data_IF_341987091006
#
_entry.id   IF_341987091006
#
_cell.length_a   1.000
_cell.length_b   1.000
_cell.length_c   1.000
_cell.angle_alpha   90.00
_cell.angle_beta   90.00
_cell.angle_gamma   90.00
#
_symmetry.space_group_name_H-M   'P 1'
#
loop_
_entity.id
_entity.type
_entity.pdbx_description
1 polymer ?
#
# COMPACT_ATOMS: atom_id res chain seq x y z
N UNK A 1 2.48 22.53 12.11
CA UNK A 1 1.78 21.14 11.08
C UNK A 1 0.52 21.13 11.76
N UNK A 2 -0.47 20.84 11.00
CA UNK A 2 -1.67 20.33 11.27
C UNK A 2 -1.77 19.01 10.16
N UNK A 3 -2.78 18.25 10.61
CA UNK A 3 -3.30 17.03 10.14
C UNK A 3 -5.01 17.28 9.50
N UNK A 4 -5.17 16.71 8.68
CA UNK A 4 -6.64 17.03 7.86
C UNK A 4 -6.85 15.08 7.16
N UNK A 5 -7.79 14.82 7.44
CA UNK A 5 -8.00 13.27 6.76
C UNK A 5 -9.47 13.47 5.69
N UNK A 6 -9.11 12.89 4.64
CA UNK A 6 -10.02 12.67 4.41
C UNK A 6 -10.98 11.46 4.70
N UNK A 7 -12.07 10.89 3.40
CA UNK A 7 -12.78 9.74 3.68
C UNK A 7 -12.35 8.30 4.40
N UNK A 8 -11.28 8.06 3.10
CA UNK A 8 -11.14 6.70 2.51
C UNK A 8 -10.63 5.78 3.74
N UNK A 9 -9.74 6.44 4.62
CA UNK A 9 -9.65 5.80 6.03
C UNK A 9 -8.77 6.50 6.97
N UNK A 10 -10.37 7.11 7.87
CA UNK A 10 -10.13 7.52 8.83
C UNK A 10 -9.62 7.43 9.90
N UNK A 11 -9.66 5.62 10.19
CA UNK A 11 -8.39 4.68 10.80
C UNK A 11 -7.86 5.16 11.38
N UNK A 12 -6.76 4.98 10.44
CA UNK A 12 -5.05 5.38 10.16
C UNK A 12 -4.98 6.89 10.66
N UNK A 13 -5.55 7.65 9.84
CA UNK A 13 -5.48 9.07 10.52
C UNK A 13 -6.12 9.56 12.01
N UNK A 14 -6.84 8.32 12.46
CA UNK A 14 -6.78 8.67 14.01
C UNK A 14 -5.54 8.10 14.55
N UNK A 15 -5.06 6.71 14.63
CA UNK A 15 -4.13 5.88 15.22
C UNK A 15 -2.75 7.58 14.97
N UNK A 16 -2.53 7.79 13.55
CA UNK A 16 -1.84 9.17 13.16
C UNK A 16 -1.81 10.20 14.19
N UNK A 17 -2.97 11.11 14.47
CA UNK A 17 -3.10 12.18 15.12
C UNK A 17 -2.83 11.59 16.46
N UNK A 18 -3.09 10.41 17.49
CA UNK A 18 -2.95 9.97 18.46
C UNK A 18 -1.63 10.05 18.50
N UNK A 19 -0.68 8.71 17.77
CA UNK A 19 0.45 9.36 17.78
C UNK A 19 1.78 10.20 17.84
N UNK A 20 1.08 11.21 16.96
CA UNK A 20 2.04 12.78 16.37
C UNK A 20 1.24 13.89 18.25
N UNK A 21 0.54 13.20 19.03
CA UNK A 21 -0.29 14.30 19.69
C UNK A 21 -0.67 15.75 19.15
N UNK A 22 -0.92 15.43 17.70
CA UNK A 22 -1.51 16.63 17.08
C UNK A 22 -3.49 16.20 16.90
N UNK A 23 -4.21 16.87 17.03
CA UNK A 23 -5.45 17.06 16.68
C UNK A 23 -6.01 16.82 14.85
N UNK A 24 -6.56 16.62 14.49
CA UNK A 24 -7.20 16.71 12.92
C UNK A 24 -7.81 17.54 13.02
N UNK A 25 -8.10 18.79 11.54
CA UNK A 25 -8.69 19.72 11.63
C UNK A 25 -9.53 19.73 11.52
N UNK A 26 -10.51 20.44 11.65
CA UNK A 26 -12.02 20.40 11.91
C UNK A 26 -12.35 20.59 10.20
N UNK A 27 -12.79 19.70 9.67
CA UNK A 27 -13.44 19.86 8.45
C UNK A 27 -14.76 18.92 7.95
N UNK A 28 -15.76 19.52 7.11
CA UNK A 28 -17.07 18.57 6.49
C UNK A 28 -16.72 18.30 5.36
N UNK A 29 -16.46 16.64 4.77
CA UNK A 29 -16.61 16.34 3.39
C UNK A 29 -17.60 15.01 3.42
N UNK A 30 -18.68 15.87 2.62
CA UNK A 30 -19.25 15.36 2.34
C UNK A 30 -19.88 15.19 0.59
N UNK A 31 -20.81 14.28 0.47
CA UNK A 31 -21.43 14.39 -0.87
C UNK A 31 -22.65 14.81 -1.23
N UNK A 32 -23.01 15.79 -2.49
CA UNK A 32 -24.60 15.90 -2.57
C UNK A 32 -24.89 14.97 -3.15
N UNK A 33 -26.29 15.24 -3.58
CA UNK A 33 -27.65 13.85 -3.96
C UNK A 33 -26.96 13.38 -5.65
N UNK A 34 -26.08 14.05 -6.69
CA UNK A 34 -26.08 13.91 -7.66
C UNK A 34 -24.33 13.19 -7.23
N UNK A 35 -24.02 13.18 -6.47
CA UNK A 35 -22.81 12.49 -5.87
C UNK A 35 -21.28 13.53 -6.06
N UNK A 36 -21.41 14.74 -6.74
CA UNK A 36 -20.70 15.53 -6.23
C UNK A 36 -19.97 15.95 -5.01
N UNK A 37 -18.11 16.18 -4.79
CA UNK A 37 -18.12 16.25 -2.90
C UNK A 37 -17.94 17.52 -2.81
N UNK A 38 -18.23 17.83 -2.14
CA UNK A 38 -18.34 19.22 -1.44
C UNK A 38 -17.38 19.14 0.29
N UNK A 39 -16.36 20.10 0.40
CA UNK A 39 -15.60 20.39 1.18
C UNK A 39 -15.31 21.95 1.89
N UNK A 40 -15.56 21.32 3.16
CA UNK A 40 -15.26 22.82 3.99
C UNK A 40 -14.37 22.93 5.12
N UNK A 41 -13.26 23.35 5.43
CA UNK A 41 -12.75 23.84 6.51
C UNK A 41 -12.75 24.42 7.34
N UNK A 42 -13.40 23.80 8.68
CA UNK A 42 -14.22 24.87 9.85
C UNK A 42 -13.09 25.46 10.94
N UNK A 43 -11.88 25.33 10.43
CA UNK A 43 -10.88 25.85 11.25
C UNK A 43 -10.05 26.73 10.64
N UNK A 44 -9.46 27.92 11.19
CA UNK A 44 -8.29 28.39 10.27
C UNK A 44 -6.45 28.01 9.96
N UNK A 45 -6.14 27.36 9.39
CA UNK A 45 -5.12 27.10 8.78
C UNK A 45 -3.97 27.83 8.28
N UNK A 46 -4.63 29.32 7.87
CA UNK A 46 -3.19 29.69 7.08
C UNK A 46 -1.87 29.81 7.44
N UNK A 47 -0.90 29.42 7.04
CA UNK A 47 0.32 30.03 7.57
C UNK A 47 0.89 28.73 7.71
N UNK A 48 0.30 27.41 7.52
CA UNK A 48 0.47 26.26 8.73
C UNK A 48 1.21 25.32 7.48
N UNK A 49 1.67 24.60 7.97
CA UNK A 49 2.35 23.16 6.87
C UNK A 49 0.61 21.87 7.32
N UNK A 50 0.67 21.54 6.17
CA UNK A 50 -0.97 20.50 6.62
C UNK A 50 0.06 19.65 5.79
N UNK A 51 -0.85 18.58 6.64
CA UNK A 51 -0.54 16.77 5.97
C UNK A 51 -1.83 16.26 5.98
N UNK A 52 -2.38 15.61 4.53
CA UNK A 52 -3.38 15.40 4.32
C UNK A 52 -3.17 14.41 4.11
N UNK A 53 -4.35 13.15 4.59
CA UNK A 53 -3.93 11.95 5.10
C UNK A 53 -5.36 11.07 4.33
N UNK A 54 -4.91 10.47 3.03
CA UNK A 54 -5.85 9.90 2.01
C UNK A 54 -5.51 8.68 1.05
N UNK A 55 -5.88 7.73 1.14
CA UNK A 55 -5.48 6.69 0.43
C UNK A 55 -6.38 6.81 -0.88
N UNK A 56 -5.65 6.35 -2.43
CA UNK A 56 -6.84 6.56 -3.15
C UNK A 56 -7.20 4.75 -3.46
N UNK A 57 -7.99 4.24 -2.37
CA UNK A 57 -8.50 2.97 -2.81
C UNK A 57 -9.60 2.91 -3.18
N UNK A 58 -10.43 2.43 -2.97
CA UNK A 58 -12.12 1.89 -3.32
C UNK A 58 -12.90 2.85 -2.99
N UNK A 59 -14.03 3.55 -3.22
CA UNK A 59 -14.47 3.83 -4.19
C UNK A 59 -13.14 4.73 -4.98
N UNK A 60 -12.43 4.34 -5.70
CA UNK A 60 -11.01 4.79 -6.18
C UNK A 60 -11.21 6.71 -6.99
N UNK A 61 -11.92 6.52 -7.70
CA UNK A 61 -12.51 8.10 -8.71
C UNK A 61 -13.07 8.87 -7.61
N UNK A 62 -13.09 8.45 -6.99
CA UNK A 62 -14.31 9.37 -5.64
C UNK A 62 -13.15 9.36 -4.41
N UNK A 63 -12.48 8.93 -3.91
CA UNK A 63 -11.24 8.67 -3.46
C UNK A 63 -10.18 10.15 -3.57
N UNK A 64 -9.86 9.90 -5.21
CA UNK A 64 -9.04 10.64 -5.90
C UNK A 64 -9.38 11.88 -6.04
N UNK A 65 -11.16 12.37 -6.82
CA UNK A 65 -11.50 13.29 -6.65
C UNK A 65 -11.45 14.25 -5.03
N UNK A 66 -11.87 13.70 -4.28
CA UNK A 66 -11.55 13.87 -2.84
C UNK A 66 -10.38 14.79 -2.02
N UNK A 67 -9.49 13.46 -3.02
CA UNK A 67 -7.91 13.98 -2.63
C UNK A 67 -7.68 15.25 -2.85
N UNK A 68 -7.82 15.42 -4.66
CA UNK A 68 -7.89 17.08 -5.50
C UNK A 68 -8.56 18.06 -4.73
N UNK A 69 -9.43 17.88 -4.54
CA UNK A 69 -10.27 19.17 -3.90
C UNK A 69 -10.03 18.93 -2.78
N UNK A 70 -9.94 18.50 -1.77
CA UNK A 70 -9.22 18.90 -0.40
C UNK A 70 -7.93 19.64 -0.35
N UNK A 71 -6.73 19.02 -1.71
CA UNK A 71 -5.75 20.37 -1.67
C UNK A 71 -5.93 21.70 -2.27
N UNK A 72 -6.94 21.48 -3.49
CA UNK A 72 -7.04 22.67 -3.68
C UNK A 72 -8.02 23.83 -2.37
N UNK A 73 -8.98 23.10 -1.58
CA UNK A 73 -9.61 24.04 -0.44
C UNK A 73 -8.52 24.19 0.31
N UNK A 74 -7.63 23.66 0.66
CA UNK A 74 -6.44 23.97 1.49
C UNK A 74 -5.58 24.98 1.08
N UNK A 75 -5.10 24.62 -0.22
CA UNK A 75 -4.63 26.16 -1.30
C UNK A 75 -5.18 27.30 -1.18
N UNK A 76 -6.16 27.37 -1.33
CA UNK A 76 -7.26 28.69 -1.47
C UNK A 76 -7.71 28.78 0.62
N UNK A 77 -7.45 28.71 1.28
CA UNK A 77 -7.44 28.69 2.59
C UNK A 77 -5.73 29.05 2.91
N UNK A 78 -5.21 29.17 2.20
CA UNK A 78 -3.58 30.02 2.35
C UNK A 78 -2.85 28.70 3.26
N UNK A 79 -3.05 27.28 3.19
CA UNK A 79 -1.85 26.89 3.57
C UNK A 79 -0.15 26.99 3.07
N UNK A 80 0.64 27.12 4.11
CA UNK A 80 2.15 27.42 3.74
C UNK A 80 2.59 26.26 2.95
N UNK A 81 2.40 24.69 3.28
CA UNK A 81 2.79 24.26 2.38
C UNK A 81 1.72 22.73 2.97
N UNK A 82 1.94 21.77 1.78
CA UNK A 82 0.89 20.43 1.24
C UNK A 82 1.38 19.51 1.60
N UNK A 83 1.55 18.53 2.01
CA UNK A 83 1.82 17.54 1.78
C UNK A 83 0.83 16.60 2.13
N UNK A 84 0.59 15.62 0.83
CA UNK A 84 -0.46 14.45 -0.08
C UNK A 84 0.71 13.07 1.12
N UNK A 85 -0.26 13.01 2.02
CA UNK A 85 0.16 11.26 2.52
C UNK A 85 -0.95 10.68 2.11
N UNK A 86 -0.17 9.63 1.02
CA UNK A 86 -1.90 8.58 0.10
C UNK A 86 -1.04 7.23 0.36
N UNK A 87 -1.31 6.64 2.12
CA UNK A 87 -0.86 5.52 2.16
C UNK A 87 -0.75 4.01 1.16
N UNK A 88 -1.95 4.55 0.09
CA UNK A 88 -2.40 3.72 -0.65
C UNK A 88 -2.57 4.56 -2.04
N UNK A 89 -1.61 4.17 -3.07
CA UNK A 89 -1.34 5.34 -4.19
C UNK A 89 -2.43 4.47 -5.67
N UNK A 90 -3.34 4.54 -5.71
CA UNK A 90 -4.15 4.16 -6.62
C UNK A 90 -3.85 4.17 -7.96
N UNK A 91 -4.14 3.34 -8.96
CA UNK A 91 -3.74 3.70 -10.10
C UNK A 91 -2.20 3.45 -10.44
N UNK A 92 -1.14 2.97 -9.36
CA UNK A 92 0.16 2.57 -9.29
C UNK A 92 0.36 1.66 -10.70
N UNK A 93 -0.48 0.55 -10.84
CA UNK A 93 -0.70 -0.52 -11.73
C UNK A 93 -0.13 -0.41 -13.77
N UNK A 94 -0.40 0.86 -13.57
CA UNK A 94 -0.87 1.22 -15.13
C UNK A 94 0.63 2.05 -15.17
N UNK A 95 2.00 2.41 -14.82
CA UNK A 95 2.75 2.64 -14.81
C UNK A 95 3.66 2.68 -16.34
N UNK A 96 3.03 2.29 -16.88
CA UNK A 96 3.74 1.79 -18.50
C UNK A 96 2.85 1.79 -19.57
N UNK A 97 3.14 2.10 -20.50
CA UNK A 97 1.82 1.21 -21.94
C UNK A 97 1.92 0.00 -21.85
N UNK A 98 1.04 -0.98 -21.62
CA UNK A 98 1.54 -2.59 -21.94
C UNK A 98 0.90 -2.89 -23.03
N UNK A 99 0.04 -2.44 -23.69
CA UNK A 99 -0.31 -2.51 -24.92
C UNK A 99 -0.88 -1.10 -26.04
N UNK A 100 -0.69 -0.63 -27.54
CA UNK A 100 -0.24 0.05 -28.02
C UNK A 100 -2.00 0.99 -27.51
N UNK A 101 -1.74 2.07 -27.15
CA UNK A 101 -3.39 3.10 -27.08
C UNK A 101 -3.70 2.99 -25.93
N UNK A 102 -2.93 2.78 -24.75
CA UNK A 102 -3.22 2.40 -23.43
C UNK A 102 -2.74 3.60 -22.73
N UNK A 103 -3.03 4.37 -21.63
CA UNK A 103 -2.70 4.99 -20.89
C UNK A 103 -1.68 5.23 -20.04
N UNK A 104 -0.76 6.13 -19.36
CA UNK A 104 -0.08 6.08 -18.04
C UNK A 104 -0.62 6.62 -16.64
N UNK A 105 -1.79 5.77 -16.33
CA UNK A 105 -2.51 6.11 -15.43
C UNK A 105 -1.82 6.74 -14.09
N UNK A 106 -0.78 6.27 -13.86
CA UNK A 106 0.34 6.65 -12.65
C UNK A 106 0.91 8.25 -12.93
N UNK A 107 1.37 8.31 -14.04
CA UNK A 107 0.96 9.55 -14.57
C UNK A 107 0.06 10.73 -14.58
N UNK A 108 -1.12 10.45 -14.74
CA UNK A 108 -1.66 11.12 -14.93
C UNK A 108 -1.95 11.73 -13.69
N UNK A 109 -2.65 10.63 -12.71
CA UNK A 109 -2.71 10.61 -11.20
C UNK A 109 -1.66 11.61 -10.64
N UNK A 110 -0.34 11.44 -10.90
CA UNK A 110 0.62 12.08 -10.50
C UNK A 110 0.57 13.82 -10.68
N UNK A 111 0.28 13.70 -11.82
CA UNK A 111 0.06 15.46 -12.98
C UNK A 111 -1.15 16.08 -12.04
N UNK A 112 -1.67 15.28 -11.92
CA UNK A 112 -3.12 15.63 -11.28
C UNK A 112 -2.86 16.22 -9.63
N UNK A 113 -2.49 15.70 -9.09
CA UNK A 113 -2.08 16.01 -7.56
C UNK A 113 -0.90 16.99 -7.39
N UNK A 114 -0.25 16.98 -8.31
CA UNK A 114 0.81 18.18 -8.18
C UNK A 114 -0.12 19.34 -8.97
N UNK A 115 -0.39 19.53 -10.04
CA UNK A 115 -1.69 20.49 -10.51
C UNK A 115 -2.60 21.19 -9.37
N UNK A 116 -3.20 20.33 -8.62
CA UNK A 116 -4.23 20.66 -7.54
C UNK A 116 -3.45 21.44 -6.16
N UNK A 117 -2.51 21.56 -6.16
CA UNK A 117 -1.65 22.83 -5.50
C UNK A 117 -0.65 21.44 -4.42
N UNK A 118 -0.37 20.48 -4.14
CA UNK A 118 0.28 19.61 -3.63
C UNK A 118 2.01 19.94 -3.40
N UNK A 119 2.60 20.30 -2.32
CA UNK A 119 3.93 20.44 -2.37
C UNK A 119 5.12 19.08 -2.23
N UNK A 120 3.99 18.14 -1.92
CA UNK A 120 5.47 16.97 -1.67
C UNK A 120 4.27 15.67 -1.33
N UNK A 121 4.86 14.60 -1.77
CA UNK A 121 4.03 13.02 -1.64
C UNK A 121 4.50 12.27 -0.49
N UNK A 122 3.90 11.71 0.53
CA UNK A 122 4.29 10.64 1.17
C UNK A 122 3.37 9.20 0.66
N UNK A 123 3.67 8.47 0.25
CA UNK A 123 3.14 7.18 0.22
C UNK A 123 3.97 5.63 0.90
N UNK A 124 3.41 4.57 0.65
CA UNK A 124 3.82 3.72 0.75
C UNK A 124 4.06 2.57 -0.48
N UNK A 125 5.19 1.85 -0.27
CA UNK A 125 5.84 0.44 -1.20
C UNK A 125 4.45 0.54 -2.60
N UNK A 126 5.21 1.94 -3.42
CA UNK A 126 4.75 2.12 -4.52
C UNK A 126 4.43 0.83 -5.50
N UNK A 127 4.00 0.56 -6.73
CA UNK A 127 4.09 -0.64 -7.66
C UNK A 127 5.25 -0.79 -8.11
N UNK A 128 5.97 0.66 -8.41
CA UNK A 128 7.05 0.62 -9.23
C UNK A 128 7.78 1.84 -9.19
N UNK A 129 8.68 2.07 -8.62
CA UNK A 129 10.10 2.74 -7.54
C UNK A 129 9.90 3.96 -8.66
N UNK A 130 9.83 3.73 -10.19
CA UNK A 130 10.06 4.93 -11.22
C UNK A 130 8.97 5.88 -11.29
N UNK A 131 7.38 5.44 -10.38
CA UNK A 131 6.17 6.02 -10.08
C UNK A 131 6.55 7.75 -9.32
N UNK A 132 7.89 7.65 -8.92
CA UNK A 132 8.49 8.45 -7.88
C UNK A 132 8.86 9.91 -9.06
N UNK A 133 9.19 9.28 -9.93
CA UNK A 133 9.64 10.30 -11.26
C UNK A 133 8.74 10.55 -11.93
N UNK A 134 7.52 10.30 -11.68
CA UNK A 134 6.46 11.43 -12.23
C UNK A 134 5.66 12.27 -11.91
N UNK A 135 6.15 12.55 -10.55
CA UNK A 135 5.82 13.61 -9.93
C UNK A 135 7.17 14.86 -10.50
N UNK A 136 6.64 15.97 -10.12
CA UNK A 136 7.66 17.66 -10.24
C UNK A 136 7.68 18.22 -9.10
N UNK A 137 7.51 17.12 -8.01
CA UNK A 137 7.38 17.77 -6.32
C UNK A 137 7.98 16.30 -5.66
N UNK A 138 8.83 16.36 -4.55
CA UNK A 138 9.30 15.78 -4.00
C UNK A 138 8.70 14.27 -3.92
N UNK A 139 8.83 13.29 -3.73
CA UNK A 139 8.05 11.82 -3.35
C UNK A 139 8.93 11.05 -2.06
N UNK A 140 8.53 10.79 -1.14
CA UNK A 140 9.23 10.00 -0.50
C UNK A 140 8.11 8.45 -0.19
N UNK A 141 8.25 7.87 -0.89
CA UNK A 141 8.37 6.26 -0.73
C UNK A 141 8.69 5.47 0.01
N UNK A 142 7.67 5.02 1.25
CA UNK A 142 7.97 4.72 2.68
C UNK A 142 8.17 3.01 2.20
N UNK A 143 8.51 2.16 2.74
CA UNK A 143 8.53 0.80 2.88
C UNK A 143 7.62 -0.19 4.33
N UNK A 144 6.88 -1.01 4.33
CA UNK A 144 6.09 -2.00 5.15
C UNK A 144 7.11 -3.15 5.58
N UNK A 145 8.33 -2.87 4.74
CA UNK A 145 9.75 -4.22 5.35
C UNK A 145 9.97 -4.45 6.55
N UNK A 146 10.55 -3.28 7.03
CA UNK A 146 10.75 -3.35 8.45
C UNK A 146 9.44 -3.21 9.74
N UNK A 147 8.46 -3.68 9.10
CA UNK A 147 7.05 -3.75 9.84
C UNK A 147 6.80 -5.44 9.56
N UNK A 148 7.11 -5.50 8.61
CA UNK A 148 7.04 -7.14 7.95
C UNK A 148 7.86 -7.86 9.18
N UNK A 149 9.25 -7.70 8.66
CA UNK A 149 10.74 -8.94 9.32
C UNK A 149 10.63 -8.82 10.72
N UNK A 150 9.80 -7.57 11.26
CA UNK A 150 9.95 -7.61 13.02
C UNK A 150 8.59 -9.17 13.25
N UNK A 151 7.58 -8.59 12.42
CA UNK A 151 6.39 -9.42 12.58
C UNK A 151 6.71 -10.76 12.22
N UNK A 152 7.36 -11.08 11.09
CA UNK A 152 8.10 -12.58 10.71
C UNK A 152 8.84 -13.33 12.08
N UNK A 153 9.76 -12.26 12.32
CA UNK A 153 10.66 -12.64 13.33
C UNK A 153 9.97 -13.07 15.28
N UNK A 154 8.61 -12.78 15.42
CA UNK A 154 7.86 -13.01 16.37
C UNK A 154 6.59 -13.92 16.08
N UNK A 155 6.58 -14.34 14.79
CA UNK A 155 5.34 -14.92 14.70
C UNK A 155 5.34 -16.30 14.02
N UNK A 156 6.55 -16.33 12.91
CA UNK A 156 6.83 -17.10 12.06
C UNK A 156 7.78 -18.31 12.66
N UNK A 157 7.29 -19.48 13.60
CA UNK A 157 8.34 -20.21 14.08
C UNK A 157 8.68 -21.14 13.21
N UNK A 158 10.08 -21.74 13.09
CA UNK A 158 10.71 -22.33 12.26
C UNK A 158 11.80 -22.02 11.90
N UNK A 159 13.32 -23.05 11.35
CA UNK A 159 14.47 -22.82 11.47
C UNK A 159 14.55 -22.83 9.66
N UNK A 160 13.63 -22.99 9.19
CA UNK A 160 13.66 -23.45 7.32
C UNK A 160 12.63 -22.65 6.90
N UNK A 161 13.05 -20.86 6.62
CA UNK A 161 12.68 -20.20 6.04
C UNK A 161 12.97 -19.65 4.40
N UNK A 162 12.00 -19.39 3.80
CA UNK A 162 12.32 -19.16 2.36
C UNK A 162 11.54 -17.42 2.12
N UNK A 163 11.99 -16.63 1.72
CA UNK A 163 11.33 -15.73 1.04
C UNK A 163 10.77 -15.84 -0.54
N UNK A 164 9.88 -15.62 -0.80
CA UNK A 164 9.21 -16.31 -2.23
C UNK A 164 8.58 -15.08 -3.01
N UNK A 165 8.90 -14.64 -4.22
CA UNK A 165 8.71 -13.28 -5.06
C UNK A 165 7.68 -14.00 -6.29
N UNK A 166 6.36 -13.75 -6.13
CA UNK A 166 5.01 -14.46 -6.78
C UNK A 166 4.97 -14.20 -8.28
N UNK A 167 6.30 -13.35 -8.51
CA UNK A 167 6.91 -13.23 -10.23
C UNK A 167 8.03 -12.38 -9.82
N UNK A 168 8.02 -12.38 -11.49
CA UNK A 168 9.70 -11.71 -11.59
C UNK A 168 9.75 -9.83 -11.23
N UNK A 169 8.51 -9.19 -10.86
CA UNK A 169 8.52 -7.94 -10.73
C UNK A 169 9.26 -7.44 -9.33
N UNK A 170 8.62 -9.05 -8.66
CA UNK A 170 8.24 -8.42 -6.66
C UNK A 170 9.80 -9.40 -6.09
N UNK A 171 10.89 -9.29 -7.21
CA UNK A 171 12.14 -9.94 -7.06
C UNK A 171 12.99 -8.90 -6.06
N UNK A 172 13.07 -7.43 -6.64
CA UNK A 172 13.55 -6.55 -5.52
C UNK A 172 13.39 -6.64 -4.30
N UNK A 173 11.90 -6.91 -4.08
CA UNK A 173 11.45 -5.96 -2.86
C UNK A 173 11.21 -7.74 -1.91
N UNK A 174 11.48 -9.00 -2.42
CA UNK A 174 11.29 -9.99 -2.06
C UNK A 174 12.90 -9.97 -1.29
N UNK A 175 13.99 -10.02 -2.28
CA UNK A 175 15.52 -9.50 -1.57
C UNK A 175 15.44 -8.67 -0.40
N UNK A 176 14.71 -7.63 -0.76
CA UNK A 176 15.08 -6.85 0.32
C UNK A 176 14.12 -6.93 1.73
N UNK A 177 13.52 -7.86 2.19
CA UNK A 177 12.91 -8.50 2.82
C UNK A 177 13.67 -9.63 3.21
N UNK A 178 14.38 -10.51 2.40
CA UNK A 178 15.17 -12.08 2.66
C UNK A 178 16.29 -11.41 3.83
N UNK A 179 17.26 -9.99 2.59
CA UNK A 179 18.15 -9.41 3.53
C UNK A 179 17.98 -9.39 4.99
N UNK A 180 16.78 -8.38 5.29
CA UNK A 180 16.78 -8.25 6.54
C UNK A 180 16.53 -9.19 7.87
N UNK A 181 16.15 -10.59 6.98
CA UNK A 181 15.48 -11.82 7.67
C UNK A 181 16.74 -13.08 7.41
N UNK A 182 18.01 -12.13 7.11
CA UNK A 182 19.36 -13.57 6.43
C UNK A 182 18.54 -14.72 6.11
N UNK A 183 17.51 -14.68 4.93
CA UNK A 183 17.14 -15.45 4.15
C UNK A 183 17.31 -15.94 2.88
N UNK A 184 17.38 -17.06 2.05
CA UNK A 184 17.36 -17.38 0.89
C UNK A 184 16.03 -16.90 0.31
N UNK A 185 15.71 -16.70 -1.52
CA UNK A 185 14.87 -16.40 -1.75
C UNK A 185 14.37 -17.77 -2.95
N UNK A 186 13.22 -17.55 -2.98
CA UNK A 186 12.66 -18.33 -4.38
C UNK A 186 11.52 -17.34 -5.29
N UNK A 187 11.71 -17.85 -6.80
CA UNK A 187 11.02 -17.17 -7.37
C UNK A 187 9.68 -17.85 -8.16
N UNK A 188 8.46 -17.32 -8.13
CA UNK A 188 7.50 -17.79 -8.96
C UNK A 188 7.47 -17.58 -10.73
N UNK A 189 7.84 -18.25 -11.36
CA UNK A 189 7.76 -17.87 -12.66
C UNK A 189 6.58 -18.14 -13.61
N UNK A 190 5.53 -17.25 -13.81
CA UNK A 190 4.27 -17.43 -14.45
C UNK A 190 4.55 -17.88 -15.84
N UNK A 191 4.16 -18.69 -16.54
CA UNK A 191 3.91 -18.87 -17.62
C UNK A 191 2.92 -19.39 -18.70
N UNK A 192 2.39 -18.33 -19.55
CA UNK A 192 1.54 -18.64 -20.68
C UNK A 192 1.46 -19.10 -21.42
N UNK A 193 1.73 -20.94 -21.84
CA UNK A 193 2.51 -21.39 -22.74
C UNK A 193 1.64 -21.00 -24.24
N UNK A 194 0.19 -20.72 -24.05
CA UNK A 194 -0.99 -19.97 -25.38
C UNK A 194 -2.35 -19.72 -24.79
N UNK A 195 -2.76 -18.40 -25.31
CA UNK A 195 -3.84 -18.09 -25.09
C UNK A 195 -4.94 -19.07 -24.66
N UNK A 196 -5.62 -18.92 -23.52
CA UNK A 196 -6.63 -19.78 -23.19
C UNK A 196 -6.02 -21.38 -22.47
N UNK A 197 -4.75 -21.39 -22.17
CA UNK A 197 -4.31 -22.92 -21.59
C UNK A 197 -4.15 -22.47 -19.72
N UNK A 198 -4.92 -22.86 -19.06
CA UNK A 198 -4.19 -22.41 -17.54
C UNK A 198 -2.43 -22.12 -17.67
N UNK A 199 -2.73 -21.06 -16.54
CA UNK A 199 -1.26 -20.27 -16.40
C UNK A 199 -0.27 -21.78 -15.59
N UNK A 200 0.83 -22.01 -15.94
CA UNK A 200 1.45 -22.93 -15.40
C UNK A 200 2.85 -22.33 -14.75
N UNK A 201 2.70 -22.59 -13.25
CA UNK A 201 3.50 -21.85 -11.95
C UNK A 201 4.97 -22.94 -12.09
N UNK A 202 5.84 -22.24 -12.33
CA UNK A 202 7.49 -22.91 -12.32
C UNK A 202 8.19 -22.07 -11.29
N UNK A 203 8.29 -23.11 -10.06
CA UNK A 203 9.26 -22.54 -8.95
C UNK A 203 10.72 -22.96 -9.08
N UNK A 204 11.16 -21.62 -9.10
CA UNK A 204 12.72 -21.76 -8.97
C UNK A 204 13.33 -21.59 -8.30
N UNK A 205 14.20 -22.36 -7.11
CA UNK A 205 14.59 -22.57 -5.89
C UNK A 205 14.02 -23.64 -5.13
N UNK A 206 14.80 -24.33 -4.23
CA UNK A 206 14.39 -25.06 -3.51
C UNK A 206 13.39 -24.59 -2.33
N UNK A 207 11.83 -25.08 -2.16
CA UNK A 207 11.07 -25.11 -1.23
C UNK A 207 10.72 -26.38 -0.34
N UNK A 208 11.58 -27.13 -0.61
CA UNK A 208 11.01 -28.47 -0.31
C UNK A 208 11.52 -28.64 1.49
N UNK A 209 10.11 -29.04 2.40
CA UNK A 209 9.63 -28.88 3.78
C UNK A 209 10.56 -27.36 4.23
N UNK A 210 9.78 -25.95 3.91
CA UNK A 210 10.52 -24.84 4.01
C UNK A 210 9.21 -24.24 4.20
N UNK A 211 9.22 -23.35 5.08
CA UNK A 211 8.16 -22.53 5.54
C UNK A 211 8.53 -20.97 4.79
N UNK A 212 7.37 -21.56 3.70
CA UNK A 212 7.96 -20.11 2.47
C UNK A 212 6.78 -19.00 2.65
N UNK A 213 7.55 -17.63 2.17
CA UNK A 213 6.95 -16.30 3.11
C UNK A 213 6.79 -15.59 1.64
N UNK A 214 5.68 -15.35 0.76
CA UNK A 214 5.58 -14.78 0.42
C UNK A 214 5.46 -13.07 -0.15
N UNK A 215 6.19 -12.14 -0.24
CA UNK A 215 5.82 -10.50 -0.11
C UNK A 215 5.30 -10.25 -1.71
N UNK A 216 4.69 -9.37 -1.74
CA UNK A 216 4.03 -8.22 -2.49
C UNK A 216 3.56 -7.22 -2.04
N UNK A 217 3.25 -6.09 -3.12
CA UNK A 217 2.81 -4.48 -3.05
C UNK A 217 1.63 -5.19 -2.66
N UNK A 218 0.48 -5.36 -3.49
CA UNK A 218 -0.69 -5.47 -3.55
C UNK A 218 -1.42 -6.71 -3.53
N UNK A 219 -2.46 -6.95 -3.25
CA UNK A 219 -3.53 -8.17 -3.06
C UNK A 219 -4.81 -7.79 -3.95
N UNK A 220 -5.16 -7.98 -4.77
CA UNK A 220 -6.59 -7.53 -5.61
C UNK A 220 -7.44 -8.58 -5.52
N UNK A 221 -7.99 -9.01 -6.34
CA UNK A 221 -8.94 -10.38 -6.63
C UNK A 221 -8.13 -11.90 -5.90
N UNK A 222 -7.09 -11.86 -5.32
CA UNK A 222 -6.16 -12.89 -4.71
C UNK A 222 -5.82 -14.03 -5.12
N UNK A 223 -6.59 -14.08 -6.70
CA UNK A 223 -6.55 -15.31 -7.52
C UNK A 223 -4.80 -15.93 -7.97
N UNK A 224 -3.91 -14.84 -8.06
CA UNK A 224 -2.41 -15.16 -8.30
C UNK A 224 -1.92 -15.79 -6.74
N UNK A 225 -1.80 -14.99 -6.09
CA UNK A 225 -1.37 -15.42 -4.77
C UNK A 225 -2.16 -16.64 -3.78
N UNK A 226 -3.28 -16.90 -4.53
CA UNK A 226 -3.57 -18.33 -3.72
C UNK A 226 -2.82 -19.22 -4.59
N UNK A 227 -3.16 -19.11 -6.01
CA UNK A 227 -2.45 -20.42 -7.40
C UNK A 227 -0.71 -20.13 -7.05
N UNK A 228 -0.10 -19.34 -6.18
CA UNK A 228 1.20 -19.30 -6.36
C UNK A 228 1.44 -20.18 -4.92
N UNK A 229 0.71 -19.84 -3.45
CA UNK A 229 0.48 -20.64 -2.36
C UNK A 229 0.71 -21.66 -2.90
N UNK A 230 -0.68 -22.70 -3.95
CA UNK A 230 -1.02 -24.05 -4.18
C UNK A 230 0.18 -24.49 -4.52
N UNK A 231 1.04 -23.87 -5.77
CA UNK A 231 1.91 -24.23 -6.30
C UNK A 231 3.05 -24.25 -5.48
N UNK A 232 3.29 -23.76 -4.32
CA UNK A 232 4.24 -23.62 -3.41
C UNK A 232 4.40 -25.10 -2.49
N UNK A 233 3.29 -25.44 -2.12
CA UNK A 233 2.87 -26.53 -1.46
C UNK A 233 2.88 -28.22 -2.43
N UNK A 234 2.47 -28.18 -3.60
CA UNK A 234 2.39 -28.65 -4.52
C UNK A 234 4.00 -29.49 -4.72
N UNK A 235 5.10 -28.31 -5.02
CA UNK A 235 6.41 -28.29 -4.43
C UNK A 235 7.23 -28.98 -2.96
N UNK A 236 6.13 -29.17 -2.20
CA UNK A 236 6.55 -29.96 -0.91
C UNK A 236 6.91 -28.85 0.21
N UNK A 237 6.47 -27.70 -0.19
CA UNK A 237 6.51 -26.51 1.02
C UNK A 237 5.54 -26.72 2.32
N UNK A 238 6.63 -26.99 3.29
CA UNK A 238 5.50 -27.13 4.56
C UNK A 238 4.46 -26.21 4.80
N UNK A 239 4.32 -24.71 5.04
CA UNK A 239 3.32 -23.93 5.05
C UNK A 239 3.72 -22.54 4.19
N UNK A 240 2.83 -22.14 4.09
CA UNK A 240 2.56 -20.23 2.85
C UNK A 240 2.19 -19.31 4.35
N UNK A 241 2.78 -18.60 4.51
CA UNK A 241 2.58 -17.23 4.68
C UNK A 241 2.80 -16.41 3.68
N UNK A 242 1.64 -14.82 3.98
CA UNK A 242 1.78 -14.42 2.57
C UNK A 242 1.97 -12.63 3.27
N UNK A 243 2.73 -11.81 2.87
CA UNK A 243 2.50 -10.32 3.64
C UNK A 243 2.75 -9.50 2.22
N UNK A 244 1.71 -8.61 2.24
CA UNK A 244 1.42 -8.10 1.33
C UNK A 244 1.11 -6.30 1.94
N UNK A 245 1.53 -5.43 1.13
CA UNK A 245 1.27 -3.84 1.72
C UNK A 245 0.03 -3.81 1.85
N UNK A 246 -0.55 -3.57 0.45
CA UNK A 246 -2.15 -3.35 -0.16
C UNK A 246 -3.15 -4.47 -0.06
N UNK A 247 -3.93 -4.64 1.19
CA UNK A 247 -5.37 -5.31 0.98
C UNK A 247 -5.89 -4.47 0.21
N UNK A 248 -5.96 -4.53 -1.68
CA UNK A 248 -7.33 -4.00 -1.86
C UNK A 248 -8.38 -4.91 -1.91
N UNK A 249 -8.14 -6.39 -1.65
CA UNK A 249 -9.28 -7.22 -1.72
C UNK A 249 -10.67 -7.42 -2.12
N UNK A 250 -10.56 -6.78 -3.59
CA UNK A 250 -11.68 -6.94 -4.37
C UNK A 250 -12.38 -8.15 -4.65
N UNK A 251 -14.21 -7.88 -4.89
CA UNK A 251 -14.86 -8.75 -4.84
C UNK A 251 -14.75 -10.24 -4.10
N UNK A 252 -14.52 -11.61 -4.25
CA UNK A 252 -14.20 -12.43 -3.72
C UNK A 252 -13.07 -12.93 -2.98
N UNK A 253 -12.17 -11.98 -2.85
CA UNK A 253 -10.80 -12.05 -2.44
C UNK A 253 -10.66 -13.17 -1.16
N UNK A 254 -11.12 -12.47 0.03
CA UNK A 254 -11.14 -12.81 1.36
C UNK A 254 -11.92 -14.32 1.38
N UNK A 255 -12.71 -14.87 0.72
CA UNK A 255 -13.51 -16.31 0.74
C UNK A 255 -12.50 -16.80 0.03
N UNK A 256 -11.95 -16.28 -1.17
CA UNK A 256 -10.70 -17.67 -1.54
C UNK A 256 -9.83 -17.70 -0.59
N UNK A 257 -9.24 -16.81 -0.51
CA UNK A 257 -8.12 -16.36 0.32
C UNK A 257 -8.11 -17.56 1.80
N UNK A 258 -9.51 -17.76 2.57
CA UNK A 258 -10.28 -18.54 3.72
C UNK A 258 -10.57 -20.16 2.91
N UNK A 259 -10.48 -20.28 1.88
CA UNK A 259 -10.47 -21.56 1.13
C UNK A 259 -8.83 -22.16 0.89
N UNK A 260 -7.73 -21.08 0.57
CA UNK A 260 -6.87 -21.67 -0.12
C UNK A 260 -5.68 -22.28 1.24
N UNK A 261 -4.78 -22.71 0.78
CA UNK A 261 -3.58 -23.38 1.69
C UNK A 261 -2.71 -22.16 1.75
N UNK A 262 -3.36 -21.19 2.50
CA UNK A 262 -2.64 -19.64 2.49
C UNK A 262 -2.82 -19.81 4.25
N UNK A 263 -1.76 -20.09 4.69
CA UNK A 263 -1.93 -20.41 6.43
C UNK A 263 -2.55 -18.92 7.06
N UNK A 264 -1.56 -17.98 7.00
CA UNK A 264 -1.65 -16.15 6.97
C UNK A 264 -1.29 -15.43 5.80
N UNK A 265 -2.25 -14.41 5.79
CA UNK A 265 -2.48 -13.27 4.91
C UNK A 265 -1.76 -12.47 5.62
N UNK A 266 -1.04 -11.53 6.11
CA UNK A 266 -0.91 -10.44 6.49
C UNK A 266 -0.68 -9.22 5.61
N UNK A 267 -1.71 -7.99 5.87
CA UNK A 267 -1.69 -6.49 5.01
C UNK A 267 -1.55 -5.81 6.34
N UNK A 268 -1.53 -4.23 5.64
CA UNK A 268 -1.20 -3.19 6.49
C UNK A 268 -2.76 -2.64 6.14
N UNK A 269 -2.63 -1.47 7.45
CA UNK A 269 -4.06 -0.65 7.10
C UNK A 269 -3.72 0.43 6.14
N UNK A 270 -2.65 0.37 5.15
CA UNK A 270 -3.41 1.43 4.21
C UNK A 270 -4.03 1.77 3.63
N UNK A 271 -5.38 0.23 3.31
CA UNK A 271 -6.76 0.46 2.78
C UNK A 271 -7.20 0.06 4.30
N UNK A 272 -8.16 0.97 4.38
CA UNK A 272 -9.47 0.28 5.47
C UNK A 272 -10.48 -0.97 5.45
N UNK A 273 -9.66 -1.96 5.66
CA UNK A 273 -10.31 -3.21 5.08
C UNK A 273 -10.94 -4.25 6.62
N UNK A 274 -11.35 -2.86 7.59
CA UNK A 274 -12.17 -3.49 8.85
C UNK A 274 -13.44 -4.41 8.63
N UNK A 275 -14.15 -3.62 7.66
CA UNK A 275 -15.89 -4.81 7.24
C UNK A 275 -15.28 -5.87 6.47
N UNK A 276 -14.24 -6.09 5.47
CA UNK A 276 -14.21 -7.19 4.46
C UNK A 276 -13.72 -8.21 5.35
N UNK A 277 -12.66 -7.85 6.30
CA UNK A 277 -11.89 -9.16 7.12
C UNK A 277 -12.77 -10.11 8.33
N UNK A 278 -14.07 -9.27 8.56
CA UNK A 278 -14.69 -9.68 9.54
C UNK A 278 -14.33 -11.08 10.28
N UNK A 279 -15.07 -11.56 8.72
CA UNK A 279 -14.98 -13.53 8.80
C UNK A 279 -14.19 -14.19 8.52
N UNK A 280 -13.04 -13.61 8.45
CA UNK A 280 -11.68 -14.07 7.77
C UNK A 280 -10.15 -13.94 8.88
N UNK A 281 -10.32 -15.37 9.36
CA UNK A 281 -9.67 -15.62 10.87
C UNK A 281 -8.51 -15.91 10.54
N UNK A 282 -8.11 -16.11 8.94
CA UNK A 282 -6.71 -15.77 8.11
C UNK A 282 -5.94 -15.18 7.77
N UNK A 283 -6.54 -13.65 8.17
CA UNK A 283 -6.26 -12.84 7.69
C UNK A 283 -5.71 -11.37 8.52
N UNK A 284 -4.27 -11.12 9.16
CA UNK A 284 -4.35 -10.37 10.11
C UNK A 284 -3.66 -9.03 9.27
N UNK A 285 -3.87 -7.78 10.68
CA UNK A 285 -3.88 -6.39 9.49
C UNK A 285 -2.62 -5.45 10.45
N UNK A 286 -1.63 -5.02 10.12
CA UNK A 286 -0.36 -4.68 10.88
C UNK A 286 -0.49 -3.01 10.71
N UNK A 287 -0.79 -2.15 11.57
CA UNK A 287 -0.87 -0.90 11.44
C UNK A 287 1.04 -0.24 10.59
N UNK A 288 0.70 0.58 10.54
CA UNK A 288 2.04 1.55 9.71
C UNK A 288 1.42 2.51 9.75
N UNK A 289 0.74 3.08 11.09
CA UNK A 289 0.71 4.58 11.55
C UNK A 289 1.69 5.11 12.51
N UNK A 290 2.54 4.03 12.88
CA UNK A 290 3.95 4.74 13.55
C UNK A 290 4.69 5.23 12.46
N UNK A 291 4.93 4.25 11.22
CA UNK A 291 5.85 4.38 10.44
C UNK A 291 5.37 5.93 9.50
N UNK A 292 4.40 6.01 9.24
CA UNK A 292 3.56 7.29 8.68
C UNK A 292 3.85 8.27 9.69
N UNK A 293 3.52 8.57 10.79
CA UNK A 293 3.75 9.49 11.75
C UNK A 293 4.70 9.74 11.82
N UNK A 294 5.95 8.69 11.98
CA UNK A 294 7.56 9.50 12.09
C UNK A 294 7.70 9.71 10.51
N UNK A 295 7.45 9.15 9.72
CA UNK A 295 7.83 10.12 8.70
C UNK A 295 7.26 11.81 8.59
N UNK A 296 5.69 12.10 8.85
CA UNK A 296 5.05 13.17 8.95
C UNK A 296 6.25 14.18 9.87
N UNK A 297 6.27 13.59 10.99
CA UNK A 297 7.65 14.15 12.04
C UNK A 297 8.44 15.01 11.63
N UNK A 298 9.32 13.75 10.82
CA UNK A 298 10.61 14.39 10.06
C UNK A 298 10.52 15.07 9.29
N UNK A 299 9.87 15.17 8.22
CA UNK A 299 9.44 15.89 7.46
C UNK A 299 9.00 17.19 7.83
N UNK A 300 7.91 17.18 8.93
CA UNK A 300 7.34 18.97 9.60
C UNK A 300 9.23 19.55 10.60
N UNK A 301 9.73 18.44 11.05
CA UNK A 301 11.23 18.72 11.62
C UNK A 301 12.22 18.85 10.90
N UNK A 302 12.32 18.96 9.43
CA UNK A 302 13.41 19.21 8.27
C UNK A 302 14.18 18.08 8.41
N UNK A 303 14.27 16.52 9.30
CA UNK A 303 15.18 15.42 9.48
C UNK A 303 14.68 14.44 8.62
N UNK A 304 15.73 13.83 8.29
CA UNK A 304 16.42 12.73 7.27
C UNK A 304 14.76 11.81 7.43
N UNK A 305 14.21 11.47 6.09
CA UNK A 305 12.89 10.51 6.27
C UNK A 305 14.06 9.09 5.97
N UNK A 306 14.60 8.78 4.88
CA UNK A 306 15.39 7.76 4.84
C UNK A 306 16.27 6.80 5.94
N UNK A 307 16.61 7.90 6.96
CA UNK A 307 17.16 6.95 8.04
C UNK A 307 16.24 5.83 8.96
N UNK A 308 14.72 6.27 8.23
CA UNK A 308 13.54 4.72 9.09
C UNK A 308 14.11 3.86 8.82
N UNK A 309 14.75 3.57 7.38
CA UNK A 309 15.07 1.77 6.85
C UNK A 309 16.53 1.36 7.06
N UNK A 310 17.40 2.70 7.70
CA UNK A 310 18.62 1.78 8.18
C UNK A 310 18.85 1.00 9.18
#
# INVERSE_FOLDING_TARGET
MKLLTGNSNKNISQKISKFLKTKLVHSSIKKFSDGEIYIEINENIRGNSIFLIQSISSPANDNLMELLLCIDALKRSSAKNITAVIPYFGYARQDRKVAPRTSISAKLVSNLITKAGADRVVTVDLHAGQIQGFFDIPVDNLFATPIFSRHIKRNVKGKNLICVAPDVGGVERTRALARKLDLGIAIIDKRRPTPGKSQVMNVVGNVKNKTCIIVDDIIDSGGTIVNAAEALINRGAKEVHVYITHGVLSGEATEKIKKSKIKNLVITDTIDNSNKIKKAKNIEVLSICNLLGEAIKRISNSTSVSDLFK
#
